data_IF_240910545045
#
_entry.id   IF_240910545045
#
_cell.length_a   1.000
_cell.length_b   1.000
_cell.length_c   1.000
_cell.angle_alpha   90.00
_cell.angle_beta   90.00
_cell.angle_gamma   90.00
#
_symmetry.space_group_name_H-M   'P 1'
#
loop_
_entity.id
_entity.type
_entity.pdbx_description
1 polymer ?
#
# COMPACT_ATOMS: atom_id res chain seq x y z
N UNK A 1 7.62 -53.32 -42.20
CA UNK A 1 7.44 -52.11 -43.40
C UNK A 1 8.72 -52.12 -42.91
N UNK A 2 9.67 -52.04 -44.39
CA UNK A 2 10.70 -51.62 -44.80
C UNK A 2 10.96 -50.06 -45.61
N UNK A 3 11.27 -49.07 -44.50
CA UNK A 3 10.99 -47.68 -44.73
C UNK A 3 12.03 -47.29 -45.47
N UNK A 4 12.77 -48.62 -46.31
CA UNK A 4 13.76 -48.31 -47.01
C UNK A 4 13.09 -47.56 -48.32
N UNK A 5 11.96 -47.95 -48.84
CA UNK A 5 11.19 -48.30 -50.55
C UNK A 5 10.55 -47.07 -50.41
N UNK A 6 10.45 -46.04 -49.40
CA UNK A 6 9.63 -44.84 -49.67
C UNK A 6 10.25 -43.89 -49.85
N UNK A 7 11.77 -43.70 -50.23
CA UNK A 7 12.20 -42.78 -50.67
C UNK A 7 12.50 -42.47 -52.33
N UNK A 8 12.30 -43.41 -53.08
CA UNK A 8 12.50 -42.95 -54.85
C UNK A 8 10.76 -42.60 -54.96
N UNK A 9 9.40 -42.89 -54.86
CA UNK A 9 8.35 -42.68 -55.57
C UNK A 9 8.06 -41.33 -55.73
N UNK A 10 8.89 -40.20 -54.26
CA UNK A 10 8.48 -38.90 -54.78
C UNK A 10 9.27 -38.20 -55.64
N UNK A 11 10.08 -39.08 -56.30
CA UNK A 11 11.20 -38.33 -57.20
C UNK A 11 10.53 -38.74 -58.92
N UNK A 12 10.42 -39.61 -58.74
CA UNK A 12 8.90 -39.77 -59.93
C UNK A 12 7.66 -38.59 -59.89
N UNK A 13 7.66 -38.67 -58.62
CA UNK A 13 5.79 -38.14 -58.94
C UNK A 13 6.56 -36.23 -58.97
N UNK A 14 7.20 -36.07 -59.23
CA UNK A 14 8.03 -34.40 -59.03
C UNK A 14 9.34 -34.25 -59.25
N UNK A 15 9.63 -34.38 -60.39
CA UNK A 15 10.70 -34.51 -61.06
C UNK A 15 11.55 -33.37 -61.25
N UNK A 16 10.70 -32.26 -61.13
CA UNK A 16 10.98 -31.08 -61.03
C UNK A 16 11.88 -30.44 -59.43
N UNK A 17 11.38 -31.04 -58.42
CA UNK A 17 12.10 -31.64 -57.13
C UNK A 17 13.04 -32.07 -56.84
N UNK A 18 12.95 -33.63 -57.17
CA UNK A 18 13.93 -34.41 -57.57
C UNK A 18 15.12 -33.23 -57.93
N UNK A 19 15.14 -32.38 -59.03
CA UNK A 19 15.82 -32.13 -60.24
C UNK A 19 16.94 -30.67 -59.34
N UNK A 20 16.15 -29.98 -58.21
CA UNK A 20 16.79 -29.42 -57.53
C UNK A 20 17.65 -29.70 -56.44
N UNK A 21 18.33 -30.54 -56.19
CA UNK A 21 18.60 -31.34 -55.56
C UNK A 21 18.07 -31.02 -53.41
N UNK A 22 18.60 -31.83 -52.94
CA UNK A 22 18.06 -31.51 -51.30
C UNK A 22 19.28 -30.52 -50.54
N UNK A 23 19.02 -29.22 -51.64
CA UNK A 23 19.35 -27.86 -50.89
C UNK A 23 18.66 -26.87 -50.86
N UNK A 24 18.67 -25.96 -49.97
CA UNK A 24 17.32 -24.95 -50.05
C UNK A 24 17.91 -23.78 -50.64
N UNK A 25 16.73 -23.98 -51.79
CA UNK A 25 16.87 -22.55 -52.89
C UNK A 25 16.95 -21.32 -52.46
N UNK A 26 16.04 -21.07 -50.89
CA UNK A 26 15.69 -19.98 -50.03
C UNK A 26 17.22 -18.86 -49.20
N UNK A 27 16.89 -18.34 -50.06
CA UNK A 27 18.31 -17.13 -49.07
C UNK A 27 17.29 -15.86 -48.56
N UNK A 28 17.88 -15.30 -47.26
CA UNK A 28 17.27 -13.72 -46.55
C UNK A 28 18.52 -13.21 -47.05
N UNK A 29 18.18 -11.85 -46.87
CA UNK A 29 19.12 -11.10 -46.92
C UNK A 29 20.11 -10.74 -45.75
N UNK A 30 21.42 -10.13 -46.09
CA UNK A 30 22.14 -9.91 -44.82
C UNK A 30 21.68 -9.50 -43.64
N UNK A 31 21.63 -9.97 -42.68
CA UNK A 31 21.29 -9.61 -41.56
C UNK A 31 19.73 -9.37 -40.77
N UNK A 32 18.83 -9.83 -41.64
CA UNK A 32 17.94 -10.50 -41.69
C UNK A 32 17.24 -10.85 -40.32
N UNK A 33 17.78 -11.45 -40.07
CA UNK A 33 17.64 -12.23 -38.54
C UNK A 33 18.40 -11.18 -37.35
N UNK A 34 18.86 -10.91 -37.96
CA UNK A 34 19.44 -10.03 -36.73
C UNK A 34 18.62 -8.48 -36.71
N UNK A 35 17.78 -8.07 -37.67
CA UNK A 35 17.27 -7.02 -37.74
C UNK A 35 15.62 -7.43 -37.49
N UNK A 36 15.15 -8.40 -37.48
CA UNK A 36 14.02 -8.68 -37.09
C UNK A 36 13.89 -9.26 -36.31
N UNK A 37 14.98 -9.39 -34.60
CA UNK A 37 14.64 -9.45 -33.65
C UNK A 37 14.87 -8.26 -33.15
N UNK A 38 14.69 -6.93 -33.68
CA UNK A 38 15.26 -5.53 -33.07
C UNK A 38 13.57 -5.36 -33.88
N UNK A 39 13.19 -5.79 -34.87
CA UNK A 39 11.93 -5.05 -34.92
C UNK A 39 10.70 -6.04 -34.06
N UNK A 40 11.19 -7.15 -33.65
CA UNK A 40 9.92 -7.56 -33.05
C UNK A 40 10.14 -7.33 -31.38
N UNK A 41 11.14 -7.15 -30.98
CA UNK A 41 11.04 -6.55 -29.65
C UNK A 41 10.81 -4.77 -29.36
N UNK A 42 10.52 -4.14 -30.75
CA UNK A 42 10.24 -3.12 -30.50
C UNK A 42 8.79 -2.80 -30.73
N UNK A 43 8.11 -4.07 -31.51
CA UNK A 43 7.07 -4.18 -31.74
C UNK A 43 6.11 -4.46 -30.40
N UNK A 44 6.62 -5.61 -29.90
CA UNK A 44 6.46 -6.11 -28.71
C UNK A 44 6.36 -5.02 -27.33
N UNK A 45 7.95 -4.09 -27.47
CA UNK A 45 7.48 -3.11 -26.52
C UNK A 45 6.52 -2.13 -26.52
N UNK A 46 5.89 -1.53 -28.30
CA UNK A 46 5.06 -0.60 -28.34
C UNK A 46 4.05 -1.20 -27.99
N UNK A 47 3.52 -2.43 -28.11
CA UNK A 47 2.29 -3.34 -28.31
C UNK A 47 2.02 -3.20 -26.65
N UNK A 48 2.81 -3.78 -25.62
CA UNK A 48 2.66 -3.65 -24.30
C UNK A 48 2.46 -2.26 -23.47
N UNK A 49 2.75 -1.05 -23.90
CA UNK A 49 2.96 0.07 -23.78
C UNK A 49 1.29 0.79 -24.34
N UNK A 50 0.68 -0.02 -24.86
CA UNK A 50 0.29 0.81 -25.74
C UNK A 50 -1.84 -0.19 -25.06
N UNK A 51 -1.70 -1.17 -24.87
CA UNK A 51 -2.49 -2.56 -24.25
C UNK A 51 -3.43 -2.79 -25.84
N UNK A 52 -4.33 -3.49 -25.51
CA UNK A 52 -5.75 -3.94 -26.08
C UNK A 52 -6.78 -2.48 -26.73
N UNK A 53 -6.36 -1.38 -26.10
CA UNK A 53 -7.08 -0.64 -26.60
C UNK A 53 -6.21 0.27 -27.81
N UNK A 54 -5.51 -0.51 -28.92
CA UNK A 54 -4.65 0.10 -30.16
C UNK A 54 -6.21 0.67 -30.87
N UNK A 55 -7.06 1.00 -30.73
CA UNK A 55 -8.15 1.88 -31.85
C UNK A 55 -7.78 2.98 -31.03
N UNK A 56 -7.21 4.00 -30.26
CA UNK A 56 -7.44 4.91 -30.02
C UNK A 56 -6.08 6.06 -30.90
N UNK A 57 -5.04 5.11 -30.66
CA UNK A 57 -3.78 5.38 -30.93
C UNK A 57 -3.48 5.97 -32.53
N UNK A 58 -3.64 4.96 -32.98
CA UNK A 58 -3.62 5.09 -34.92
C UNK A 58 -4.79 5.72 -35.52
N UNK A 59 -5.52 6.98 -34.92
CA UNK A 59 -6.30 7.51 -35.49
C UNK A 59 -5.27 8.79 -36.29
N UNK A 60 -5.84 8.45 -37.49
CA UNK A 60 -5.16 9.60 -38.68
C UNK A 60 -6.27 11.08 -37.99
N UNK A 61 -4.88 12.04 -37.70
CA UNK A 61 -6.09 13.59 -37.69
C UNK A 61 -6.83 13.80 -38.12
N UNK A 62 -7.87 14.51 -37.52
CA UNK A 62 -8.98 15.55 -38.25
C UNK A 62 -8.51 15.86 -39.70
N UNK A 63 -9.02 15.83 -40.73
CA UNK A 63 -8.22 16.23 -42.11
C UNK A 63 -7.01 16.38 -42.61
N UNK A 64 -6.71 14.88 -42.15
CA UNK A 64 -5.14 14.64 -42.78
C UNK A 64 -5.16 14.36 -44.46
N UNK A 65 -5.92 13.46 -44.39
CA UNK A 65 -6.35 12.96 -45.83
C UNK A 65 -6.56 14.07 -47.01
N UNK A 66 -7.62 14.98 -46.35
CA UNK A 66 -8.28 16.51 -47.10
C UNK A 66 -6.80 17.26 -47.64
N UNK A 67 -6.34 17.46 -46.68
CA UNK A 67 -4.42 18.44 -46.47
C UNK A 67 -3.57 17.53 -46.83
N UNK A 68 -3.57 16.21 -46.98
CA UNK A 68 -2.34 15.55 -47.66
C UNK A 68 -1.89 16.27 -48.88
N UNK A 69 -2.76 16.14 -50.29
CA UNK A 69 -2.55 16.55 -51.34
C UNK A 69 -1.36 18.40 -51.10
N UNK A 70 -2.14 19.37 -50.50
CA UNK A 70 -1.80 20.55 -50.24
C UNK A 70 -0.32 20.43 -49.71
N UNK A 71 -0.32 19.36 -48.37
CA UNK A 71 1.19 19.07 -47.85
C UNK A 71 2.48 18.51 -48.87
N UNK A 72 2.20 17.71 -49.53
CA UNK A 72 2.86 16.64 -50.46
C UNK A 72 3.62 18.58 -51.58
N UNK A 73 2.43 19.42 -51.82
CA UNK A 73 2.71 20.36 -53.08
C UNK A 73 3.32 20.63 -52.26
N UNK A 74 2.59 21.69 -51.45
CA UNK A 74 4.30 22.06 -50.45
C UNK A 74 5.63 21.92 -50.54
N UNK A 75 5.92 20.66 -49.96
CA UNK A 75 6.72 20.20 -49.52
C UNK A 75 7.68 19.81 -51.07
N UNK A 76 7.08 19.82 -52.00
CA UNK A 76 7.87 19.17 -53.36
C UNK A 76 8.40 20.87 -53.75
N UNK A 77 7.81 21.83 -53.68
CA UNK A 77 7.54 23.45 -53.97
C UNK A 77 8.91 23.71 -53.07
N UNK A 78 8.91 23.65 -51.84
CA UNK A 78 9.69 24.01 -51.11
C UNK A 78 11.14 23.48 -51.24
N UNK A 79 11.58 22.18 -51.42
CA UNK A 79 12.24 21.11 -52.09
C UNK A 79 12.72 21.95 -53.61
N UNK A 80 12.21 22.31 -54.18
CA UNK A 80 12.34 23.04 -55.82
C UNK A 80 13.28 24.60 -55.16
N UNK A 81 12.42 25.42 -54.38
CA UNK A 81 13.18 26.08 -53.97
C UNK A 81 14.37 26.27 -53.57
N UNK A 82 14.74 24.89 -52.60
CA UNK A 82 15.97 24.89 -52.10
C UNK A 82 16.80 25.36 -52.93
N UNK A 83 16.58 23.96 -54.07
CA UNK A 83 17.82 23.81 -55.15
C UNK A 83 17.74 25.59 -55.78
N UNK A 84 16.96 26.12 -55.94
CA UNK A 84 17.28 27.70 -56.14
C UNK A 84 17.91 28.90 -55.83
N UNK A 85 17.95 28.50 -54.46
CA UNK A 85 18.57 29.29 -53.29
C UNK A 85 20.16 29.05 -53.17
N UNK A 86 20.42 29.65 -53.24
CA UNK A 86 22.50 29.48 -53.51
C UNK A 86 22.42 30.30 -51.61
N UNK A 87 22.31 30.97 -50.96
CA UNK A 87 22.37 31.12 -49.57
C UNK A 87 21.04 30.91 -49.07
N UNK A 88 22.05 30.33 -47.68
CA UNK A 88 20.11 30.26 -46.63
C UNK A 88 19.66 31.22 -46.62
N UNK A 89 19.53 32.67 -46.87
CA UNK A 89 18.81 33.12 -46.21
C UNK A 89 18.59 34.10 -44.70
N UNK A 90 19.08 33.34 -43.99
CA UNK A 90 19.34 33.48 -42.61
C UNK A 90 20.04 34.18 -42.73
N UNK A 91 20.74 35.31 -42.70
CA UNK A 91 21.18 36.00 -42.58
C UNK A 91 21.07 37.65 -41.40
N UNK A 92 21.70 37.76 -40.19
CA UNK A 92 20.92 38.65 -39.40
C UNK A 92 21.82 39.76 -39.56
N UNK A 93 21.31 40.97 -39.50
CA UNK A 93 21.17 42.25 -39.95
C UNK A 93 23.08 42.82 -39.01
N UNK A 94 23.80 43.61 -40.01
CA UNK A 94 25.06 44.26 -39.56
C UNK A 94 24.80 45.08 -38.07
N UNK A 95 25.14 45.04 -37.15
CA UNK A 95 24.78 44.85 -35.77
C UNK A 95 24.40 44.47 -34.86
N UNK A 96 23.69 43.56 -35.42
CA UNK A 96 21.88 42.81 -34.51
C UNK A 96 23.16 42.57 -33.04
N UNK A 97 23.88 42.03 -32.94
CA UNK A 97 24.68 41.02 -31.94
C UNK A 97 25.33 41.98 -30.68
N UNK A 98 25.51 44.09 -31.59
CA UNK A 98 25.78 44.83 -31.03
C UNK A 98 24.89 45.54 -30.14
N UNK A 99 23.40 45.32 -30.55
CA UNK A 99 22.48 46.11 -29.68
C UNK A 99 21.76 44.79 -29.17
N UNK A 100 21.77 43.41 -29.30
CA UNK A 100 21.04 42.69 -28.65
C UNK A 100 21.54 42.37 -27.23
N UNK A 101 22.91 42.78 -26.61
CA UNK A 101 23.25 42.78 -25.38
C UNK A 101 22.70 43.84 -24.68
N UNK A 102 22.53 44.93 -25.25
CA UNK A 102 22.21 46.20 -24.02
C UNK A 102 20.77 45.73 -24.63
N UNK A 103 20.22 45.27 -25.36
CA UNK A 103 18.12 45.25 -25.44
C UNK A 103 18.19 44.14 -24.39
N UNK A 104 18.61 42.75 -24.58
CA UNK A 104 18.67 42.16 -23.31
C UNK A 104 18.50 42.49 -21.65
N UNK A 105 19.77 43.42 -21.58
CA UNK A 105 19.84 44.32 -20.32
C UNK A 105 18.90 45.21 -20.20
N UNK A 106 18.41 45.60 -20.93
CA UNK A 106 17.28 47.00 -20.76
C UNK A 106 15.90 45.91 -20.28
N UNK A 107 15.52 45.25 -20.95
CA UNK A 107 14.40 44.14 -20.74
C UNK A 107 14.30 43.64 -19.49
N UNK A 108 15.52 43.00 -19.00
CA UNK A 108 16.05 42.59 -17.59
C UNK A 108 15.49 43.77 -16.37
N UNK A 109 16.07 44.66 -16.84
CA UNK A 109 16.06 45.72 -15.72
C UNK A 109 14.84 46.79 -15.39
N UNK A 110 13.73 46.45 -17.03
CA UNK A 110 12.49 47.28 -16.75
C UNK A 110 11.53 46.00 -16.41
N UNK A 111 12.37 44.88 -16.35
CA UNK A 111 10.86 43.93 -15.83
C UNK A 111 10.61 44.36 -14.83
N UNK A 112 9.61 44.56 -14.55
CA UNK A 112 8.55 45.15 -12.85
C UNK A 112 8.66 43.94 -12.81
N UNK A 113 9.28 43.94 -10.79
CA UNK A 113 10.00 43.30 -10.06
C UNK A 113 8.51 42.34 -9.67
N UNK A 114 8.97 41.28 -10.46
CA UNK A 114 7.74 40.11 -10.22
C UNK A 114 7.64 39.60 -8.43
N UNK A 115 6.56 40.46 -7.44
CA UNK A 115 6.41 40.62 -7.19
C UNK A 115 6.79 38.60 -5.77
N UNK A 116 7.84 38.54 -5.55
CA UNK A 116 8.45 37.50 -4.63
C UNK A 116 7.51 37.01 -4.10
N UNK A 117 6.85 36.06 -4.70
CA UNK A 117 5.75 35.06 -4.27
C UNK A 117 6.46 34.29 -2.88
N UNK A 118 5.93 34.66 -1.49
CA UNK A 118 6.28 34.52 -0.38
C UNK A 118 5.61 33.53 -0.12
N UNK A 119 6.69 32.45 -0.09
CA UNK A 119 6.24 30.79 0.23
C UNK A 119 6.15 30.77 1.88
N UNK A 120 4.60 30.25 2.04
CA UNK A 120 4.34 30.21 3.30
C UNK A 120 3.64 29.06 3.90
N UNK A 121 4.72 28.69 4.87
CA UNK A 121 4.84 27.02 5.12
C UNK A 121 3.04 26.89 5.83
N UNK A 122 2.21 26.19 5.02
CA UNK A 122 1.08 25.32 5.90
C UNK A 122 1.09 24.87 7.12
N UNK A 123 1.70 24.15 7.51
CA UNK A 123 2.09 23.43 8.58
C UNK A 123 2.81 24.17 9.67
N UNK A 124 2.73 24.77 10.53
CA UNK A 124 3.84 25.48 11.66
C UNK A 124 4.40 24.19 12.66
N UNK A 125 5.36 24.24 12.79
CA UNK A 125 6.36 23.47 13.60
C UNK A 125 5.78 22.62 14.89
N UNK A 126 4.64 24.02 15.37
CA UNK A 126 4.11 23.46 16.46
C UNK A 126 2.52 22.71 16.69
N UNK A 127 2.09 22.16 15.66
CA UNK A 127 1.53 21.10 15.39
C UNK A 127 1.12 19.87 15.60
N UNK A 128 2.87 19.37 15.77
CA UNK A 128 3.77 18.46 15.81
C UNK A 128 3.45 18.28 17.15
N UNK A 129 3.61 19.20 18.06
CA UNK A 129 3.75 18.92 19.41
C UNK A 129 2.68 18.50 20.35
N UNK A 130 1.73 19.49 19.81
CA UNK A 130 -0.22 19.42 20.17
C UNK A 130 -0.33 18.02 19.86
N UNK A 131 0.01 17.54 18.31
CA UNK A 131 -0.38 16.15 18.18
C UNK A 131 -0.26 14.74 19.03
N UNK A 132 1.35 14.91 19.54
CA UNK A 132 2.08 14.46 20.07
C UNK A 132 1.66 14.40 21.54
N UNK A 133 2.01 15.66 22.27
CA UNK A 133 0.86 15.72 23.80
C UNK A 133 -0.31 15.16 23.62
N UNK A 134 -1.53 15.22 22.84
CA UNK A 134 -2.55 14.63 22.42
C UNK A 134 -2.94 12.94 22.80
N UNK A 135 -1.68 12.08 22.03
CA UNK A 135 -1.20 10.67 21.96
C UNK A 135 -0.51 10.53 23.48
N UNK A 136 0.29 11.05 24.17
CA UNK A 136 0.20 10.86 25.89
C UNK A 136 -0.40 11.05 26.73
N UNK A 137 -1.67 11.99 26.62
CA UNK A 137 -2.80 12.25 27.55
C UNK A 137 -4.05 11.02 26.96
N UNK A 138 -4.21 10.88 25.73
CA UNK A 138 -5.25 9.59 25.48
C UNK A 138 -4.40 8.29 26.27
N UNK A 139 -3.34 7.88 25.79
CA UNK A 139 -2.91 6.69 26.50
C UNK A 139 -2.53 6.62 27.68
N UNK A 140 -2.14 8.08 28.52
CA UNK A 140 -2.30 7.76 30.06
C UNK A 140 -3.39 7.56 30.57
N UNK A 141 -4.84 8.17 29.59
CA UNK A 141 -5.93 8.41 30.10
C UNK A 141 -6.47 6.69 30.03
N UNK A 142 -6.28 5.94 29.26
CA UNK A 142 -6.15 4.59 28.91
C UNK A 142 -5.64 3.95 30.19
N UNK A 143 -4.61 3.58 30.22
CA UNK A 143 -4.01 3.36 31.35
C UNK A 143 -4.82 3.40 32.79
N UNK A 144 -4.87 4.47 33.09
CA UNK A 144 -5.52 4.75 34.08
C UNK A 144 -6.95 4.16 34.24
N UNK A 145 -7.97 4.11 33.14
CA UNK A 145 -9.07 3.31 33.69
C UNK A 145 -8.43 1.81 33.39
N UNK A 146 -8.13 1.17 32.82
CA UNK A 146 -7.81 0.08 32.72
C UNK A 146 -7.09 -0.24 34.17
N UNK A 147 -6.07 0.32 34.78
CA UNK A 147 -6.04 0.00 36.25
C UNK A 147 -7.59 -0.38 37.11
N UNK A 148 -7.60 1.11 37.22
CA UNK A 148 -9.48 1.22 38.06
C UNK A 148 -10.03 -0.21 37.40
N UNK A 149 -10.24 -0.48 36.36
CA UNK A 149 -11.45 -1.91 36.07
C UNK A 149 -10.55 -2.78 36.54
N UNK A 150 -9.12 -3.09 36.13
CA UNK A 150 -8.50 -4.61 37.42
C UNK A 150 -8.76 -4.17 38.56
N UNK A 151 -8.65 -3.30 39.50
CA UNK A 151 -9.38 -3.16 40.62
C UNK A 151 -10.54 -3.22 41.50
N UNK A 152 -12.14 -4.01 40.22
CA UNK A 152 -13.31 -4.56 41.00
C UNK A 152 -12.84 -5.15 42.23
N UNK A 153 -13.89 -4.62 43.16
CA UNK A 153 -13.99 -5.13 44.47
C UNK A 153 -13.92 -6.18 44.40
N UNK A 154 -14.89 -7.09 43.16
CA UNK A 154 -15.61 -8.44 43.45
C UNK A 154 -14.31 -9.05 43.10
N UNK A 155 -13.34 -8.73 42.46
CA UNK A 155 -12.15 -9.90 42.10
C UNK A 155 -11.00 -9.70 43.59
N UNK A 156 -11.00 -8.20 44.38
CA UNK A 156 -10.84 -8.65 45.50
C UNK A 156 -11.39 -9.40 46.88
N UNK A 157 -12.67 -9.29 46.71
CA UNK A 157 -13.82 -10.42 47.38
C UNK A 157 -13.23 -11.54 47.01
N UNK A 158 -13.01 -11.83 45.71
CA UNK A 158 -13.73 -13.38 45.23
C UNK A 158 -11.70 -13.69 46.06
N UNK A 159 -10.54 -13.35 46.14
CA UNK A 159 -9.45 -13.89 46.78
C UNK A 159 -9.68 -13.80 48.12
N UNK A 160 -10.56 -13.46 48.66
CA UNK A 160 -10.62 -12.98 49.90
C UNK A 160 -10.30 -14.84 51.02
N UNK A 161 -9.96 -14.94 51.71
CA UNK A 161 -9.99 -16.31 52.06
C UNK A 161 -11.62 -16.47 53.39
N UNK A 162 -12.11 -17.76 53.55
CA UNK A 162 -13.67 -17.56 54.77
C UNK A 162 -13.05 -17.37 56.00
N UNK A 163 -11.83 -17.71 56.14
CA UNK A 163 -11.80 -17.45 57.73
C UNK A 163 -11.52 -15.82 57.76
N UNK A 164 -11.10 -14.97 56.70
CA UNK A 164 -10.94 -13.65 57.25
C UNK A 164 -12.22 -12.84 57.20
N UNK A 165 -12.88 -13.34 56.66
CA UNK A 165 -14.76 -13.04 56.46
C UNK A 165 -15.14 -13.14 57.63
N UNK A 166 -15.59 -14.67 58.89
CA UNK A 166 -15.85 -15.16 59.83
C UNK A 166 -14.57 -14.49 61.03
N UNK A 167 -14.24 -14.39 60.86
CA UNK A 167 -13.50 -13.17 61.78
C UNK A 167 -13.59 -11.62 62.29
N UNK A 168 -14.07 -11.38 60.62
CA UNK A 168 -14.52 -9.89 60.24
C UNK A 168 -15.84 -9.78 61.31
N UNK A 169 -16.57 -11.08 60.42
CA UNK A 169 -18.21 -10.93 60.93
C UNK A 169 -18.47 -10.46 62.75
N UNK A 170 -17.42 -11.83 63.13
CA UNK A 170 -17.44 -12.03 64.71
C UNK A 170 -16.86 -11.25 65.45
N UNK A 171 -16.01 -9.85 64.91
CA UNK A 171 -15.38 -9.06 65.88
C UNK A 171 -16.41 -7.76 65.32
N UNK A 172 -17.13 -7.87 64.95
CA UNK A 172 -17.97 -6.59 64.20
C UNK A 172 -19.68 -6.85 64.57
N UNK A 173 -19.81 -8.25 65.30
CA UNK A 173 -21.14 -8.42 65.22
C UNK A 173 -21.84 -8.15 66.71
N UNK A 174 -22.69 -7.85 66.76
CA UNK A 174 -23.43 -7.19 67.82
C UNK A 174 -24.60 -8.89 68.56
N UNK A 175 -24.36 -8.90 69.89
CA UNK A 175 -24.83 -10.21 70.27
C UNK A 175 -26.07 -10.06 69.98
N UNK A 176 -26.83 -9.07 69.24
CA UNK A 176 -27.96 -9.79 68.52
C UNK A 176 -28.15 -10.63 67.28
N UNK A 177 -26.45 -10.70 66.34
CA UNK A 177 -26.21 -10.96 65.11
C UNK A 177 -25.73 -12.32 65.31
N UNK A 178 -25.22 -12.69 66.47
CA UNK A 178 -24.40 -13.86 66.79
C UNK A 178 -25.64 -15.28 66.52
N UNK A 179 -26.63 -15.24 66.64
CA UNK A 179 -27.54 -16.68 66.64
C UNK A 179 -27.62 -16.83 65.14
N UNK A 180 -27.79 -15.59 64.50
CA UNK A 180 -27.99 -15.66 62.85
C UNK A 180 -26.74 -16.52 62.19
N UNK A 181 -25.33 -15.71 62.55
CA UNK A 181 -24.43 -16.14 62.16
C UNK A 181 -24.25 -17.72 62.48
N UNK A 182 -24.57 -18.20 63.56
CA UNK A 182 -24.22 -19.90 63.70
C UNK A 182 -25.18 -20.65 62.82
N UNK A 183 -26.14 -20.00 62.96
CA UNK A 183 -27.67 -20.81 62.41
C UNK A 183 -26.80 -21.35 60.81
N UNK A 184 -26.20 -20.30 60.26
CA UNK A 184 -25.91 -20.10 58.71
C UNK A 184 -24.76 -21.57 58.51
N UNK A 185 -23.51 -20.97 59.97
CA UNK A 185 -22.42 -22.03 59.60
C UNK A 185 -22.94 -23.44 59.88
N UNK A 186 -23.80 -23.80 60.68
CA UNK A 186 -24.15 -25.09 60.98
C UNK A 186 -24.41 -26.04 59.73
N UNK A 187 -25.59 -24.56 58.90
CA UNK A 187 -26.18 -25.18 57.75
C UNK A 187 -25.15 -25.86 56.72
N UNK A 188 -23.46 -25.39 56.63
CA UNK A 188 -22.92 -25.81 55.51
C UNK A 188 -21.76 -26.68 55.59
N UNK A 189 -21.39 -26.94 57.11
CA UNK A 189 -20.81 -28.00 57.57
C UNK A 189 -21.32 -29.48 58.26
N UNK A 190 -21.88 -30.60 57.14
CA UNK A 190 -21.13 -31.79 57.51
C UNK A 190 -20.60 -32.23 58.66
N UNK A 191 -20.42 -32.15 59.83
CA UNK A 191 -19.97 -33.55 60.73
C UNK A 191 -18.80 -33.18 61.98
N UNK A 192 -18.85 -32.88 63.10
CA UNK A 192 -18.46 -33.75 64.71
C UNK A 192 -17.60 -32.33 64.98
N UNK A 193 -17.63 -31.86 66.06
CA UNK A 193 -17.29 -31.91 67.32
C UNK A 193 -17.74 -31.16 68.05
N UNK A 194 -18.49 -31.69 69.51
CA UNK A 194 -18.50 -31.33 70.93
C UNK A 194 -17.83 -30.45 71.44
N UNK A 195 -18.96 -29.38 71.83
CA UNK A 195 -18.99 -28.55 73.17
C UNK A 195 -18.47 -29.83 73.78
N UNK A 196 -17.40 -30.07 74.21
CA UNK A 196 -17.51 -31.45 75.43
C UNK A 196 -17.75 -30.47 76.91
N UNK A 197 -18.69 -30.06 77.41
CA UNK A 197 -19.58 -30.12 78.58
C UNK A 197 -19.70 -31.61 78.95
N UNK A 198 -19.16 -32.33 79.63
CA UNK A 198 -19.55 -33.51 79.95
C UNK A 198 -20.88 -33.64 80.82
N UNK A 199 -21.45 -34.68 80.50
CA UNK A 199 -23.35 -34.45 81.51
C UNK A 199 -22.52 -34.14 82.88
N UNK A 200 -21.99 -34.85 83.67
CA UNK A 200 -21.24 -34.21 85.04
C UNK A 200 -20.87 -33.08 85.47
N UNK A 201 -20.75 -32.19 84.65
CA UNK A 201 -20.87 -30.32 84.57
C UNK A 201 -21.98 -29.89 85.30
N UNK A 202 -22.92 -30.52 83.96
CA UNK A 202 -24.14 -29.40 84.18
C UNK A 202 -24.90 -30.37 85.22
N UNK A 203 -24.59 -31.32 85.66
CA UNK A 203 -25.39 -32.06 86.99
C UNK A 203 -25.16 -31.27 88.16
N UNK A 204 -23.63 -31.06 88.33
CA UNK A 204 -23.10 -30.10 89.83
C UNK A 204 -23.94 -28.66 89.80
N UNK A 205 -23.77 -28.38 88.01
CA UNK A 205 -24.47 -27.01 88.48
C UNK A 205 -25.88 -26.87 88.70
N UNK A 206 -26.94 -27.66 88.63
CA UNK A 206 -27.87 -27.98 88.59
C UNK A 206 -28.26 -28.20 90.15
N UNK A 207 -27.24 -29.12 90.57
CA UNK A 207 -27.57 -28.79 92.21
C UNK A 207 -26.87 -27.80 92.79
N UNK A 208 -25.60 -26.89 92.39
CA UNK A 208 -25.64 -25.95 93.18
C UNK A 208 -26.65 -24.64 92.92
N UNK A 209 -27.70 -24.54 92.38
CA UNK A 209 -28.67 -23.68 91.80
C UNK A 209 -29.45 -23.44 92.81
N UNK A 210 -29.94 -24.63 93.33
CA UNK A 210 -31.48 -24.82 94.08
C UNK A 210 -31.36 -25.33 95.22
#
# INVERSE_FOLDING_TARGET
MDLDNMNEDWEEQAPGLAATGKRNPYTVPTDYFNEMQHQLSSRIKLESMYGTNSAEIFEVPDQYFEELEGHILTSIKAEQFKDNIKEDGFTVPEGYFNSLQASIQQKIANQPNKKEVKIRRLVPSWLSYAAAACLIISISTGLYFYQKQASSIETKLAYMPDDAIIDYLLINSDSGDLPVIIDNLNSTSSVNSELGIPDAEIEEYLESTL
#
